data_IF_940709530580
#
_entry.id   IF_940709530580
#
_cell.length_a   1.000
_cell.length_b   1.000
_cell.length_c   1.000
_cell.angle_alpha   90.00
_cell.angle_beta   90.00
_cell.angle_gamma   90.00
#
_symmetry.space_group_name_H-M   'P 1'
#
loop_
_entity.id
_entity.type
_entity.pdbx_description
1 polymer ?
#
# COMPACT_ATOMS: atom_id res chain seq x y z
N UNK A 1 49.15 13.58 10.03
CA UNK A 1 48.35 13.86 8.68
C UNK A 1 47.46 12.22 8.27
N UNK A 2 46.40 12.43 8.08
CA UNK A 2 45.17 11.13 7.92
C UNK A 2 45.83 10.56 6.65
N UNK A 3 46.22 9.13 6.31
CA UNK A 3 47.09 8.77 5.52
C UNK A 3 45.12 8.52 4.06
N UNK A 4 45.24 8.93 3.33
CA UNK A 4 44.53 8.58 2.38
C UNK A 4 45.08 7.90 1.55
N UNK A 5 44.46 6.65 0.81
CA UNK A 5 44.93 5.66 -0.14
C UNK A 5 43.56 5.75 -1.08
N UNK A 6 44.21 5.79 -2.66
CA UNK A 6 43.53 6.15 -3.77
C UNK A 6 43.74 5.38 -4.63
N UNK A 7 43.04 4.15 -5.06
CA UNK A 7 43.48 3.07 -6.45
C UNK A 7 42.13 3.44 -7.49
N UNK A 8 42.53 3.18 -8.66
CA UNK A 8 41.92 3.33 -9.60
C UNK A 8 42.74 2.45 -10.89
N UNK A 9 42.08 1.12 -10.60
CA UNK A 9 42.18 -0.25 -11.49
C UNK A 9 41.52 -0.46 -12.55
N UNK A 10 42.17 -0.51 -13.74
CA UNK A 10 41.54 -0.86 -14.97
C UNK A 10 41.97 -2.52 -15.10
N UNK A 11 41.48 -3.76 -15.15
CA UNK A 11 41.53 -5.13 -15.06
C UNK A 11 40.78 -5.68 -15.87
N UNK A 12 40.75 -6.85 -16.41
CA UNK A 12 39.92 -8.31 -16.96
C UNK A 12 38.60 -8.20 -16.52
N UNK A 13 39.14 -8.19 -15.50
CA UNK A 13 37.84 -8.03 -14.62
C UNK A 13 36.48 -6.89 -14.43
N UNK A 14 37.62 -6.04 -14.71
CA UNK A 14 36.60 -4.15 -14.87
C UNK A 14 37.22 -3.47 -14.31
N UNK A 15 36.26 -1.89 -13.78
CA UNK A 15 37.14 -1.27 -13.08
C UNK A 15 36.87 -1.61 -11.78
N UNK A 16 37.80 -0.99 -11.19
CA UNK A 16 37.80 -1.40 -9.70
C UNK A 16 38.47 0.52 -9.29
N UNK A 17 37.51 1.33 -8.63
CA UNK A 17 37.25 2.42 -7.68
C UNK A 17 37.36 2.50 -6.73
N UNK A 18 38.67 2.86 -5.88
CA UNK A 18 38.50 2.85 -4.08
C UNK A 18 39.05 3.86 -3.29
N UNK A 19 38.49 4.63 -2.48
CA UNK A 19 39.15 5.90 -2.04
C UNK A 19 39.05 5.68 -0.62
N UNK A 20 40.06 5.48 0.23
CA UNK A 20 39.79 4.96 1.49
C UNK A 20 40.52 6.28 2.30
N UNK A 21 40.52 5.91 3.74
CA UNK A 21 41.50 6.96 4.68
C UNK A 21 41.66 5.88 6.03
N UNK A 22 41.98 6.31 7.06
CA UNK A 22 42.78 5.51 8.24
C UNK A 22 41.40 4.64 8.50
N UNK A 23 40.36 5.16 8.50
CA UNK A 23 39.21 4.44 9.42
C UNK A 23 37.71 3.94 8.57
N UNK A 24 37.38 5.07 7.44
CA UNK A 24 36.72 4.99 6.51
C UNK A 24 37.01 4.87 4.73
N UNK A 25 35.90 4.52 4.05
CA UNK A 25 35.82 4.49 2.52
C UNK A 25 35.01 4.43 1.64
N UNK A 26 35.27 4.39 0.79
CA UNK A 26 33.77 4.66 -0.35
C UNK A 26 34.71 3.75 -1.57
N UNK A 27 34.38 2.22 -1.72
CA UNK A 27 34.76 1.58 -3.57
C UNK A 27 33.74 1.09 -4.20
N UNK A 28 34.02 1.56 -5.28
CA UNK A 28 32.89 1.02 -6.67
C UNK A 28 33.44 0.61 -7.58
N UNK A 29 33.15 -0.73 -7.80
CA UNK A 29 33.32 -2.00 -8.75
C UNK A 29 32.09 -2.78 -10.01
N UNK A 30 32.80 -2.07 -11.31
CA UNK A 30 31.99 -2.27 -12.55
C UNK A 30 32.56 -3.44 -12.79
N UNK A 31 31.98 -4.71 -12.40
CA UNK A 31 33.08 -6.09 -13.12
C UNK A 31 32.63 -6.43 -14.44
N UNK A 32 33.05 -7.25 -15.05
CA UNK A 32 32.67 -8.14 -16.50
C UNK A 32 31.52 -8.84 -16.40
N UNK A 33 31.48 -9.22 -15.22
CA UNK A 33 30.02 -9.85 -14.99
C UNK A 33 29.02 -9.49 -14.99
N UNK A 34 29.13 -7.88 -15.36
CA UNK A 34 27.55 -7.47 -15.33
C UNK A 34 27.27 -6.69 -13.97
N UNK A 35 27.94 -6.70 -12.64
CA UNK A 35 27.95 -7.13 -11.47
C UNK A 35 28.44 -5.10 -11.19
N UNK A 36 27.88 -4.21 -10.28
CA UNK A 36 28.05 -3.53 -10.33
C UNK A 36 27.66 -3.27 -8.38
N UNK A 37 28.88 -2.71 -7.99
CA UNK A 37 28.65 -2.54 -6.37
C UNK A 37 29.07 -1.36 -6.00
N UNK A 38 28.15 -0.46 -5.25
CA UNK A 38 29.10 0.60 -4.38
C UNK A 38 28.87 0.66 -2.71
N UNK A 39 29.73 1.18 -2.26
CA UNK A 39 30.03 1.15 -1.02
C UNK A 39 30.25 1.98 -0.31
N UNK A 40 29.54 2.85 0.60
CA UNK A 40 30.25 3.50 1.39
C UNK A 40 29.84 3.97 3.02
N UNK A 41 31.00 4.15 3.91
CA UNK A 41 31.13 3.90 5.66
C UNK A 41 30.09 4.14 5.79
N UNK A 42 29.59 5.87 5.57
CA UNK A 42 28.53 6.55 5.62
C UNK A 42 27.16 6.56 5.39
N UNK A 43 27.67 7.56 3.77
CA UNK A 43 25.84 7.39 3.61
C UNK A 43 26.09 7.59 1.83
N UNK A 44 25.24 7.36 1.02
CA UNK A 44 25.10 7.62 -0.54
C UNK A 44 24.22 8.20 -0.57
N UNK A 45 24.13 9.86 -0.71
CA UNK A 45 23.33 10.73 -1.13
C UNK A 45 23.03 10.92 -3.26
N UNK A 46 22.01 10.40 -3.55
CA UNK A 46 21.80 10.85 -5.07
C UNK A 46 20.74 11.53 -5.07
N UNK A 47 20.36 12.93 -5.90
CA UNK A 47 19.40 13.80 -5.46
C UNK A 47 19.56 14.23 -7.31
N UNK A 48 18.25 14.49 -7.65
CA UNK A 48 18.00 15.03 -9.03
C UNK A 48 16.97 16.21 -9.00
N UNK A 49 17.11 16.76 -9.93
CA UNK A 49 16.04 18.28 -10.24
C UNK A 49 14.60 17.78 -10.99
N UNK A 50 14.81 16.31 -11.60
CA UNK A 50 13.54 15.69 -12.37
C UNK A 50 12.98 14.68 -12.02
N UNK A 51 13.80 13.40 -11.81
CA UNK A 51 13.61 12.14 -11.71
C UNK A 51 14.83 11.23 -11.43
N UNK A 52 14.17 10.24 -10.12
CA UNK A 52 15.16 9.08 -9.91
C UNK A 52 14.72 7.90 -10.59
N UNK A 53 14.97 7.38 -11.36
CA UNK A 53 14.45 6.32 -12.06
C UNK A 53 15.17 4.96 -11.86
N UNK A 54 14.72 3.55 -11.34
CA UNK A 54 15.00 2.39 -11.61
C UNK A 54 14.69 1.03 -12.21
N UNK A 55 15.01 0.88 -13.14
CA UNK A 55 14.06 -0.39 -13.91
C UNK A 55 14.64 -1.72 -13.96
N UNK A 56 14.01 -2.94 -14.09
CA UNK A 56 14.68 -4.48 -13.82
C UNK A 56 13.40 -4.49 -15.13
N UNK A 57 13.51 -5.22 -16.26
CA UNK A 57 12.45 -5.43 -16.84
C UNK A 57 10.95 -4.97 -17.07
N UNK A 58 10.38 -4.89 -16.79
CA UNK A 58 8.49 -4.61 -16.30
C UNK A 58 8.36 -4.36 -15.21
N UNK A 59 9.60 -3.98 -14.38
CA UNK A 59 9.51 -3.44 -13.16
C UNK A 59 10.58 -2.34 -12.90
N UNK A 60 9.96 -1.08 -12.01
CA UNK A 60 10.16 -0.22 -12.06
C UNK A 60 10.09 0.72 -10.35
N UNK A 61 10.62 1.48 -10.40
CA UNK A 61 10.78 2.15 -9.16
C UNK A 61 11.18 3.65 -9.71
N UNK A 62 10.34 4.40 -9.24
CA UNK A 62 10.20 5.77 -10.12
C UNK A 62 10.17 7.09 -8.60
N UNK A 63 10.72 7.87 -8.53
CA UNK A 63 10.65 9.16 -7.92
C UNK A 63 10.63 10.42 -8.64
N UNK A 64 9.49 11.11 -8.85
CA UNK A 64 9.56 12.68 -8.93
C UNK A 64 9.00 13.75 -8.21
N UNK A 65 8.87 14.57 -8.13
CA UNK A 65 8.37 15.62 -7.76
C UNK A 65 7.17 15.84 -6.81
N UNK A 66 6.17 15.17 -7.74
CA UNK A 66 4.89 14.99 -6.92
C UNK A 66 4.46 13.34 -7.05
N UNK A 67 5.24 12.28 -7.07
CA UNK A 67 4.96 11.32 -7.57
C UNK A 67 6.18 10.21 -6.56
N UNK A 68 5.93 9.43 -6.47
CA UNK A 68 6.44 8.11 -6.06
C UNK A 68 5.86 7.05 -6.59
N UNK A 69 6.38 5.88 -7.37
CA UNK A 69 6.02 4.76 -7.98
C UNK A 69 6.41 3.30 -8.19
N UNK A 70 6.10 2.98 -7.56
CA UNK A 70 6.56 1.09 -7.50
C UNK A 70 5.69 0.29 -8.08
N UNK A 71 6.14 -0.03 -9.65
CA UNK A 71 5.38 -0.58 -10.13
C UNK A 71 5.89 -1.99 -10.92
N UNK A 72 5.08 -3.15 -11.37
CA UNK A 72 5.39 -4.38 -11.78
C UNK A 72 4.41 -4.51 -12.93
N UNK A 73 4.76 -5.46 -13.67
CA UNK A 73 3.42 -5.77 -14.71
C UNK A 73 1.72 -5.26 -14.11
N UNK A 74 1.79 -5.97 -13.60
CA UNK A 74 0.17 -6.45 -13.19
C UNK A 74 0.01 -5.27 -11.53
N UNK A 75 1.35 -4.74 -10.68
CA UNK A 75 0.61 -4.05 -9.44
C UNK A 75 1.70 -2.87 -9.41
N UNK A 76 1.02 -1.98 -8.67
CA UNK A 76 1.44 -0.87 -7.97
C UNK A 76 1.02 -0.18 -7.20
N UNK A 77 2.70 0.43 -6.69
CA UNK A 77 1.71 1.24 -5.21
C UNK A 77 2.29 2.71 -5.70
N UNK A 78 1.26 3.68 -5.78
CA UNK A 78 1.54 5.40 -6.76
C UNK A 78 1.30 6.13 -5.42
N UNK A 79 2.66 6.85 -4.82
CA UNK A 79 2.23 7.95 -3.74
C UNK A 79 2.59 9.30 -4.13
N UNK A 80 1.51 10.09 -4.19
CA UNK A 80 1.16 11.09 -4.81
C UNK A 80 0.50 12.47 -3.97
N UNK A 81 1.19 13.08 -3.60
CA UNK A 81 1.15 14.44 -2.75
C UNK A 81 -0.46 14.59 -2.06
N UNK A 82 -1.41 14.39 -2.50
CA UNK A 82 -3.12 14.41 -2.06
C UNK A 82 -3.46 12.50 -1.98
N UNK A 83 -3.25 11.67 -2.29
CA UNK A 83 -3.18 10.51 -2.66
C UNK A 83 -2.06 9.18 -3.00
N UNK A 84 -2.70 8.12 -1.82
CA UNK A 84 -2.23 6.73 -2.46
C UNK A 84 -2.79 5.65 -3.29
N UNK A 85 -2.63 5.32 -4.15
CA UNK A 85 -3.42 3.96 -4.90
C UNK A 85 -2.36 2.49 -4.15
N UNK A 86 -2.88 1.58 -4.17
CA UNK A 86 -2.58 0.48 -4.39
C UNK A 86 -3.48 -0.52 -5.28
N UNK A 87 -2.99 -0.91 -6.06
CA UNK A 87 -3.52 -1.54 -7.72
C UNK A 87 -2.62 -2.87 -7.48
N UNK A 88 -3.73 -4.02 -8.03
CA UNK A 88 -3.06 -5.27 -8.73
C UNK A 88 -4.56 -5.71 -9.63
N UNK A 89 -4.41 -5.98 -10.97
CA UNK A 89 -5.40 -5.85 -11.48
C UNK A 89 -6.65 -4.74 -11.86
N UNK A 90 -7.38 -5.49 -11.43
CA UNK A 90 -9.08 -4.88 -11.49
C UNK A 90 -8.83 -4.09 -9.99
N UNK A 91 -8.64 -4.78 -8.49
CA UNK A 91 -8.89 -4.34 -7.58
C UNK A 91 -7.62 -3.21 -6.73
N UNK A 92 -8.45 -2.42 -6.60
CA UNK A 92 -7.56 -1.18 -5.66
C UNK A 92 -7.93 -0.47 -4.32
N UNK A 93 -7.25 0.03 -3.70
CA UNK A 93 -7.46 0.31 -2.42
C UNK A 93 -6.63 2.16 -2.81
N UNK A 94 -7.65 3.07 -2.51
CA UNK A 94 -7.28 4.51 -3.03
C UNK A 94 -7.87 5.18 -1.25
N UNK A 95 -6.69 5.84 -1.22
CA UNK A 95 -6.53 7.11 -0.25
C UNK A 95 -6.47 8.08 -0.91
N UNK A 96 -7.58 9.03 -0.76
CA UNK A 96 -7.80 10.54 -0.64
C UNK A 96 -8.05 11.26 0.57
N UNK A 97 -7.49 12.80 0.13
CA UNK A 97 -8.00 13.34 1.45
C UNK A 97 -9.08 13.32 2.14
N UNK A 98 -10.06 12.73 1.79
CA UNK A 98 -11.58 13.09 2.51
C UNK A 98 -12.00 11.32 2.59
N UNK A 99 -11.50 10.64 2.16
CA UNK A 99 -12.07 8.70 1.82
C UNK A 99 -10.99 8.02 1.74
N UNK A 100 -11.69 7.02 1.60
CA UNK A 100 -10.95 5.37 1.30
C UNK A 100 -12.31 4.77 0.67
N UNK A 101 -11.35 4.63 -0.45
CA UNK A 101 -12.11 3.36 -1.60
C UNK A 101 -11.75 2.43 -1.58
N UNK A 102 -12.38 1.00 -1.27
CA UNK A 102 -12.04 0.12 -2.05
C UNK A 102 -12.51 -1.03 -2.83
N UNK A 103 -12.38 -0.87 -4.39
CA UNK A 103 -12.90 -1.45 -5.49
C UNK A 103 -12.37 -3.05 -5.58
N UNK A 104 -12.91 -3.64 -5.54
CA UNK A 104 -12.65 -4.89 -5.64
C UNK A 104 -14.03 -6.11 -6.37
N UNK A 105 -13.73 -7.28 -7.37
CA UNK A 105 -14.56 -8.13 -7.28
C UNK A 105 -15.17 -9.33 -5.98
N UNK A 106 -14.43 -9.13 -5.49
CA UNK A 106 -14.94 -9.83 -3.98
C UNK A 106 -14.38 -8.99 -2.59
N UNK A 107 -15.17 -8.86 -1.80
CA UNK A 107 -14.75 -8.37 -0.44
C UNK A 107 -14.67 -8.92 0.67
N UNK A 108 -13.70 -10.08 1.27
CA UNK A 108 -14.03 -10.60 2.40
C UNK A 108 -13.16 -10.05 3.42
N UNK A 109 -14.02 -9.51 5.04
CA UNK A 109 -13.79 -9.40 6.27
C UNK A 109 -13.78 -10.50 7.00
N UNK A 110 -12.66 -10.73 7.64
CA UNK A 110 -12.82 -11.81 9.07
C UNK A 110 -11.70 -11.17 10.04
N UNK A 111 -12.74 -11.46 11.42
CA UNK A 111 -12.38 -10.78 12.49
C UNK A 111 -12.17 -11.91 13.76
N UNK A 112 -11.36 -12.32 14.42
CA UNK A 112 -11.48 -13.06 15.82
C UNK A 112 -12.40 -13.26 16.70
N UNK A 113 -12.63 -11.76 16.51
CA UNK A 113 -13.31 -10.89 17.94
C UNK A 113 -14.12 -10.44 17.28
N UNK A 114 -14.16 -8.85 17.41
CA UNK A 114 -15.21 -7.84 16.95
C UNK A 114 -14.90 -7.10 15.36
N UNK A 115 -15.77 -6.74 14.71
CA UNK A 115 -15.89 -6.08 13.32
C UNK A 115 -16.57 -4.81 14.16
N UNK A 116 -16.15 -3.52 14.18
CA UNK A 116 -16.65 -2.31 14.65
C UNK A 116 -16.85 -0.98 13.92
N UNK A 117 -18.29 -0.95 13.61
CA UNK A 117 -18.22 -0.14 12.52
C UNK A 117 -19.02 1.29 13.04
N UNK A 118 -18.51 2.59 13.53
CA UNK A 118 -19.11 3.47 14.14
C UNK A 118 -19.20 4.55 13.02
N UNK A 119 -19.70 5.72 12.64
CA UNK A 119 -20.50 6.91 12.04
C UNK A 119 -20.83 7.98 12.69
N UNK A 120 -20.01 9.29 12.62
CA UNK A 120 -20.51 10.35 12.95
C UNK A 120 -21.65 10.71 12.07
N UNK A 121 -22.36 10.38 10.58
CA UNK A 121 -23.24 10.61 10.05
C UNK A 121 -23.83 9.21 9.66
N UNK A 122 -24.65 9.02 8.41
CA UNK A 122 -25.13 8.07 8.11
C UNK A 122 -24.58 6.86 7.77
N UNK A 123 -24.75 5.54 7.76
CA UNK A 123 -24.46 4.10 7.93
C UNK A 123 -25.42 4.15 5.98
N UNK A 124 -24.71 3.69 4.66
CA UNK A 124 -25.60 3.36 3.71
C UNK A 124 -25.02 1.89 3.40
N UNK A 125 -25.92 1.12 3.19
CA UNK A 125 -25.71 -0.35 2.63
C UNK A 125 -26.46 -0.97 1.37
N UNK A 126 -25.79 -0.83 0.38
CA UNK A 126 -26.51 -1.21 -0.66
C UNK A 126 -25.78 -2.39 -1.67
N UNK A 127 -27.01 -3.27 -2.32
CA UNK A 127 -26.37 -4.13 -3.44
C UNK A 127 -27.39 -4.83 -3.75
N UNK A 128 -27.30 -5.65 -4.60
CA UNK A 128 -28.51 -6.50 -5.57
C UNK A 128 -29.24 -7.74 -5.01
N UNK A 129 -28.49 -8.20 -3.73
CA UNK A 129 -29.32 -9.23 -3.16
C UNK A 129 -28.25 -9.38 -1.96
N UNK A 130 -28.15 -8.09 -0.37
CA UNK A 130 -28.14 -7.97 0.59
C UNK A 130 -28.82 -9.82 1.43
N UNK A 131 -27.70 -10.14 2.07
CA UNK A 131 -28.11 -11.24 3.12
C UNK A 131 -27.78 -10.98 4.17
N UNK A 132 -28.11 -10.62 5.10
CA UNK A 132 -27.63 -10.53 6.24
C UNK A 132 -28.49 -11.57 7.40
N UNK A 133 -27.15 -12.33 7.86
CA UNK A 133 -27.11 -13.19 9.10
C UNK A 133 -26.44 -13.22 10.01
N UNK A 134 -27.08 -13.35 11.36
CA UNK A 134 -26.74 -13.59 12.84
C UNK A 134 -26.89 -14.54 13.11
N UNK A 135 -25.96 -15.43 14.06
CA UNK A 135 -26.00 -16.42 14.64
C UNK A 135 -26.81 -16.31 16.07
N UNK A 136 -26.31 -15.80 16.61
CA UNK A 136 -26.41 -15.13 17.83
C UNK A 136 -27.79 -14.05 18.19
N UNK A 137 -27.02 -13.27 17.79
CA UNK A 137 -28.55 -11.84 18.00
C UNK A 137 -28.57 -10.56 16.88
N UNK A 138 -29.68 -10.22 16.53
CA UNK A 138 -29.43 -8.92 15.55
C UNK A 138 -30.17 -8.07 16.51
N UNK A 139 -29.57 -7.07 17.28
CA UNK A 139 -30.27 -6.01 17.91
C UNK A 139 -30.15 -4.85 17.13
N UNK A 140 -31.17 -4.23 16.72
CA UNK A 140 -31.62 -2.82 16.53
C UNK A 140 -31.82 -2.02 17.20
N UNK A 141 -31.09 -0.89 17.77
CA UNK A 141 -31.63 0.22 17.81
C UNK A 141 -32.09 1.84 17.55
N UNK A 142 -33.00 2.28 17.51
CA UNK A 142 -33.69 3.70 17.37
C UNK A 142 -34.58 3.89 16.90
N UNK A 143 -35.00 6.17 16.84
CA UNK A 143 -35.95 5.95 17.28
C UNK A 143 -37.53 5.43 16.35
N UNK A 144 -36.72 5.41 15.12
CA UNK A 144 -37.85 4.46 13.89
C UNK A 144 -37.00 3.68 13.38
N UNK A 145 -37.40 2.52 13.17
CA UNK A 145 -37.39 1.49 12.00
C UNK A 145 -38.76 1.49 11.11
N UNK A 146 -37.90 1.76 9.63
CA UNK A 146 -38.99 2.00 9.02
C UNK A 146 -38.51 0.40 7.74
N UNK A 147 -38.81 -0.58 7.39
CA UNK A 147 -39.18 -1.50 6.48
C UNK A 147 -39.85 -0.91 5.24
N UNK A 148 -39.63 -0.75 4.30
CA UNK A 148 -40.39 -1.09 2.98
C UNK A 148 -39.44 -2.39 1.77
N UNK A 149 -40.81 -3.04 1.77
CA UNK A 149 -40.32 -4.73 0.84
C UNK A 149 -41.59 -4.56 0.27
N UNK A 150 -41.59 -5.29 -1.28
CA UNK A 150 -42.79 -5.79 -2.11
C UNK A 150 -42.84 -7.07 -1.65
N UNK A 151 -42.35 -7.73 -0.76
CA UNK A 151 -42.04 -9.18 -0.50
C UNK A 151 -42.67 -9.69 1.16
N UNK A 152 -43.05 -10.77 0.95
CA UNK A 152 -43.50 -11.14 2.35
C UNK A 152 -42.46 -10.91 3.28
N UNK A 153 -42.70 -10.30 4.49
CA UNK A 153 -41.72 -10.31 5.97
C UNK A 153 -42.26 -11.66 7.01
N UNK A 154 -41.60 -12.44 7.46
CA UNK A 154 -42.12 -13.56 8.66
C UNK A 154 -41.28 -13.42 9.21
N UNK A 155 -42.15 -12.59 10.44
CA UNK A 155 -40.82 -12.33 11.65
C UNK A 155 -41.83 -13.69 12.67
N UNK A 156 -40.78 -15.08 13.43
CA UNK A 156 -41.37 -15.72 14.15
C UNK A 156 -40.61 -16.01 15.16
N UNK A 157 -41.40 -15.22 16.23
CA UNK A 157 -41.16 -15.28 17.91
C UNK A 157 -42.11 -15.45 19.23
N UNK A 158 -41.64 -15.74 20.06
CA UNK A 158 -42.02 -15.94 21.38
C UNK A 158 -42.47 -14.75 21.99
N UNK A 159 -43.70 -14.11 21.97
CA UNK A 159 -43.90 -13.59 22.57
C UNK A 159 -43.63 -11.82 22.68
N UNK A 160 -44.20 -10.71 21.90
CA UNK A 160 -43.15 -9.36 21.86
C UNK A 160 -43.94 -9.17 23.11
N UNK A 161 -43.12 -8.78 24.02
CA UNK A 161 -43.29 -7.66 25.32
C UNK A 161 -43.14 -6.07 24.80
N UNK A 162 -44.22 -5.46 24.66
CA UNK A 162 -44.61 -3.67 24.43
C UNK A 162 -44.46 -3.85 25.85
N UNK A 163 -43.12 -3.10 26.34
CA UNK A 163 -42.93 -2.15 27.37
C UNK A 163 -43.33 -0.94 26.90
N UNK A 164 -44.45 -0.18 27.54
CA UNK A 164 -44.42 1.31 27.14
C UNK A 164 -44.26 1.81 28.33
#
# INVERSE_FOLDING_TARGET
MSKADHFVNLEDKGLYIDVKNDKDGCDTKMESTGVITTTATDTIQSEADKQILANVKESKTSIKEDEILLATKEASIMLNNNKIVFKIGNSSIVMDSGSISIESGTINVKSSANTNIQATQNVGVEGLNANIKAKVAMNAEGVNVNIKGSAIASIKGSATTMVG
#
